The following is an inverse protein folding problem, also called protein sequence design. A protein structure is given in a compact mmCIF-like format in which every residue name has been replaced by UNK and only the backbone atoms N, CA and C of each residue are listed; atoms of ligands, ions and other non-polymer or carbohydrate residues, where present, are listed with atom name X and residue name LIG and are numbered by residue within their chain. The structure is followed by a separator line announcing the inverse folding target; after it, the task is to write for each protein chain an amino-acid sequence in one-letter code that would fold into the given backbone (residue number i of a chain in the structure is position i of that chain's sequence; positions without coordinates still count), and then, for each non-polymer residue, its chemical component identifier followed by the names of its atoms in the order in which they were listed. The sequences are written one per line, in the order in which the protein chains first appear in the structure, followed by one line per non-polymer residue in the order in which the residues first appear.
data_IF_801006993577
#
_entry.id   IF_801006993577
#
_cell.length_a   1.000
_cell.length_b   1.000
_cell.length_c   1.000
_cell.angle_alpha   90.00
_cell.angle_beta   90.00
_cell.angle_gamma   90.00
#
_symmetry.space_group_name_H-M   'P 1'
#
loop_
_entity.id
_entity.type
_entity.pdbx_description
1 polymer ?
#
# COMPACT_ATOMS: atom_id res chain seq x y z
N UNK A 1 -11.32 -28.51 -51.99
CA UNK A 1 -9.60 -27.95 -51.77
C UNK A 1 -9.23 -29.18 -50.65
N UNK A 2 -9.21 -30.39 -50.05
CA UNK A 2 -8.60 -31.28 -48.91
C UNK A 2 -8.67 -30.17 -47.85
N UNK A 3 -9.13 -31.86 -46.61
CA UNK A 3 -9.16 -31.67 -45.30
C UNK A 3 -8.44 -31.96 -44.60
N UNK A 4 -8.58 -31.84 -43.44
CA UNK A 4 -7.81 -32.24 -42.17
C UNK A 4 -6.38 -31.99 -41.44
N UNK A 5 -6.63 -31.46 -40.08
CA UNK A 5 -5.06 -31.96 -39.14
C UNK A 5 -5.68 -31.63 -37.97
N UNK A 6 -6.13 -32.42 -37.01
CA UNK A 6 -6.16 -32.04 -35.05
C UNK A 6 -4.16 -32.10 -34.51
N UNK A 7 -4.38 -31.53 -33.48
CA UNK A 7 -3.58 -31.78 -32.15
C UNK A 7 -3.93 -31.36 -31.23
N UNK A 8 -4.32 -31.83 -30.24
CA UNK A 8 -4.73 -31.78 -28.58
C UNK A 8 -3.14 -32.32 -27.77
N UNK A 9 -3.20 -32.59 -26.41
CA UNK A 9 -2.18 -31.63 -26.05
C UNK A 9 -1.53 -32.06 -24.78
N UNK A 10 -1.05 -31.57 -23.83
CA UNK A 10 0.31 -31.50 -23.03
C UNK A 10 -0.04 -30.64 -21.70
N UNK A 11 -0.82 -30.50 -20.84
CA UNK A 11 -0.03 -31.51 -19.52
C UNK A 11 0.82 -31.38 -18.84
N UNK A 12 1.33 -30.63 -18.14
CA UNK A 12 2.01 -30.96 -16.46
C UNK A 12 2.60 -29.02 -16.55
N UNK A 13 2.48 -28.61 -14.87
CA UNK A 13 2.22 -29.31 -13.56
C UNK A 13 2.54 -28.64 -12.72
N UNK A 14 1.82 -28.65 -11.44
CA UNK A 14 1.20 -28.58 -10.74
C UNK A 14 2.03 -28.77 -9.48
N UNK A 15 2.84 -28.13 -8.49
CA UNK A 15 3.40 -28.41 -7.49
C UNK A 15 3.01 -27.51 -6.51
N UNK A 16 2.34 -28.08 -6.04
CA UNK A 16 1.86 -28.04 -4.21
C UNK A 16 2.37 -28.85 -2.81
N UNK A 17 3.04 -29.15 -2.16
CA UNK A 17 3.28 -29.96 -1.54
C UNK A 17 3.57 -28.81 0.10
N UNK A 18 3.17 -28.78 1.15
CA UNK A 18 3.10 -29.31 2.22
C UNK A 18 3.30 -30.64 3.36
N UNK A 19 3.58 -30.00 4.23
CA UNK A 19 3.64 -31.02 5.51
C UNK A 19 3.90 -32.54 5.02
N UNK A 20 4.93 -32.87 6.01
CA UNK A 20 4.90 -33.93 7.49
C UNK A 20 6.30 -34.61 7.42
N UNK A 21 6.79 -34.43 8.45
CA UNK A 21 7.13 -35.80 9.51
C UNK A 21 7.41 -37.21 9.20
N UNK A 22 8.79 -37.42 9.99
CA UNK A 22 9.09 -38.97 10.50
C UNK A 22 9.26 -40.00 9.68
N UNK A 23 10.71 -40.49 9.73
CA UNK A 23 11.37 -41.80 9.62
C UNK A 23 11.84 -42.17 11.17
N UNK A 24 11.73 -43.68 11.68
CA UNK A 24 12.63 -43.91 12.68
C UNK A 24 13.49 -44.95 12.33
N UNK A 25 14.00 -45.03 13.55
CA UNK A 25 14.81 -46.71 13.83
C UNK A 25 16.14 -47.12 13.22
N UNK A 26 16.92 -48.03 13.74
CA UNK A 26 17.01 -48.42 14.86
C UNK A 26 18.19 -49.83 14.78
N UNK A 27 18.97 -50.15 15.77
CA UNK A 27 19.65 -50.62 16.23
C UNK A 27 21.11 -50.42 16.02
N UNK A 28 22.19 -50.90 16.63
CA UNK A 28 22.97 -51.90 17.87
C UNK A 28 23.69 -52.21 18.06
N UNK A 29 24.29 -52.63 19.66
CA UNK A 29 25.39 -53.03 19.69
C UNK A 29 26.51 -52.85 20.91
N UNK A 30 26.37 -53.78 22.08
CA UNK A 30 26.54 -53.63 23.31
C UNK A 30 27.96 -54.35 23.40
N UNK A 31 28.75 -54.05 24.31
CA UNK A 31 29.84 -55.11 24.89
C UNK A 31 30.52 -54.19 25.69
N UNK A 32 30.36 -54.81 27.21
CA UNK A 32 31.00 -54.86 28.22
C UNK A 32 32.32 -55.18 28.75
N UNK A 33 33.20 -54.49 29.27
CA UNK A 33 34.47 -54.79 29.55
C UNK A 33 34.63 -54.24 31.12
N UNK A 34 35.43 -54.83 32.02
CA UNK A 34 35.55 -54.96 33.50
C UNK A 34 36.58 -53.84 34.14
N UNK A 35 36.56 -53.31 35.42
CA UNK A 35 36.74 -52.72 36.04
C UNK A 35 38.52 -53.26 36.79
N UNK A 36 39.42 -52.03 36.79
CA UNK A 36 40.60 -51.93 37.21
C UNK A 36 40.94 -51.06 38.00
N UNK A 37 41.21 -50.55 39.63
CA UNK A 37 42.08 -49.14 40.00
C UNK A 37 42.59 -48.36 39.02
N UNK A 38 42.61 -47.23 39.30
CA UNK A 38 44.02 -45.73 39.83
C UNK A 38 43.40 -44.73 40.20
N UNK A 39 43.77 -44.39 40.82
CA UNK A 39 43.23 -43.60 42.48
C UNK A 39 42.99 -42.11 41.71
N UNK A 40 43.01 -40.94 42.69
CA UNK A 40 42.36 -39.79 42.48
C UNK A 40 43.29 -38.83 42.41
N UNK A 41 43.27 -38.08 41.37
CA UNK A 41 43.93 -37.23 41.01
C UNK A 41 43.57 -35.80 41.44
N UNK A 42 44.61 -34.69 42.16
CA UNK A 42 44.12 -33.99 42.81
C UNK A 42 43.35 -32.75 41.93
N UNK A 43 42.62 -31.13 42.74
CA UNK A 43 41.88 -30.73 42.27
C UNK A 43 42.66 -29.81 41.04
N UNK A 44 42.61 -30.47 39.86
CA UNK A 44 43.31 -29.12 38.79
C UNK A 44 42.45 -28.39 38.84
N UNK A 45 43.00 -27.27 39.09
CA UNK A 45 42.48 -25.30 38.36
C UNK A 45 42.06 -25.52 37.05
N UNK A 46 40.38 -25.36 36.69
CA UNK A 46 40.13 -25.14 35.81
C UNK A 46 40.40 -23.84 35.35
N UNK A 47 41.07 -23.30 34.06
CA UNK A 47 41.72 -22.14 33.28
C UNK A 47 40.06 -21.53 33.39
N UNK A 48 39.48 -20.61 33.07
CA UNK A 48 38.38 -20.00 32.73
C UNK A 48 38.06 -19.90 31.10
N UNK A 49 36.65 -20.13 30.89
CA UNK A 49 36.34 -20.00 29.36
C UNK A 49 37.07 -19.26 28.52
N UNK A 50 37.45 -19.23 27.56
CA UNK A 50 37.55 -18.09 26.82
C UNK A 50 36.42 -17.13 26.49
N UNK A 51 36.73 -16.16 26.59
CA UNK A 51 35.48 -14.94 26.27
C UNK A 51 35.19 -14.43 25.00
N UNK A 52 35.41 -15.59 24.05
CA UNK A 52 35.00 -15.69 22.30
C UNK A 52 33.55 -15.96 22.27
N UNK A 53 32.66 -16.45 23.07
CA UNK A 53 31.70 -17.01 22.47
C UNK A 53 30.40 -16.23 22.51
N UNK A 54 30.75 -14.43 23.00
CA UNK A 54 29.83 -13.62 23.74
C UNK A 54 29.50 -12.64 21.87
N UNK A 55 30.96 -13.15 21.12
CA UNK A 55 30.57 -12.13 20.51
C UNK A 55 30.20 -12.10 19.02
N UNK A 56 29.54 -13.90 18.66
CA UNK A 56 29.15 -14.42 17.61
C UNK A 56 27.85 -13.94 17.84
N UNK A 57 26.40 -13.79 18.51
CA UNK A 57 25.29 -13.28 18.66
C UNK A 57 25.37 -11.86 18.46
N UNK A 58 26.00 -11.12 18.83
CA UNK A 58 26.02 -9.58 18.56
C UNK A 58 26.98 -9.78 17.42
N UNK A 59 27.40 -10.39 16.61
CA UNK A 59 28.10 -9.83 15.19
C UNK A 59 26.85 -10.56 14.37
N UNK A 60 25.58 -11.30 14.86
CA UNK A 60 25.25 -12.20 13.76
C UNK A 60 24.19 -11.00 13.85
N UNK A 61 23.63 -10.61 15.58
CA UNK A 61 22.39 -9.20 15.40
C UNK A 61 22.90 -8.23 14.96
N UNK A 62 24.08 -7.82 14.95
CA UNK A 62 24.19 -6.47 13.93
C UNK A 62 24.22 -7.05 12.37
N UNK A 63 24.64 -7.83 11.41
CA UNK A 63 24.54 -8.41 10.25
C UNK A 63 23.33 -8.69 9.78
N UNK A 64 22.28 -9.24 10.69
CA UNK A 64 21.16 -9.52 10.76
C UNK A 64 20.54 -7.78 10.10
N UNK A 65 20.41 -6.89 11.68
CA UNK A 65 20.09 -5.34 11.56
C UNK A 65 20.56 -4.98 10.07
N UNK A 66 21.53 -4.95 9.94
CA UNK A 66 22.26 -4.69 8.51
C UNK A 66 22.11 -4.91 7.28
N UNK A 67 21.18 -6.77 7.27
CA UNK A 67 20.93 -7.65 6.55
C UNK A 67 19.15 -7.26 6.22
N UNK A 68 18.52 -6.34 7.52
CA UNK A 68 17.19 -5.50 7.27
C UNK A 68 17.02 -4.65 7.02
N UNK A 69 18.32 -3.53 7.00
CA UNK A 69 18.77 -2.34 6.43
C UNK A 69 18.62 -2.39 5.29
N UNK A 70 19.35 -3.90 4.76
CA UNK A 70 19.95 -3.42 3.04
C UNK A 70 18.80 -4.64 2.32
N UNK A 71 17.73 -4.92 2.83
CA UNK A 71 16.56 -5.24 2.01
C UNK A 71 16.03 -4.29 1.03
N UNK A 72 16.28 -4.19 -0.19
CA UNK A 72 16.31 -3.79 -1.38
C UNK A 72 14.03 -3.21 -0.57
N UNK A 73 13.66 -1.90 -0.58
CA UNK A 73 12.23 -1.16 -0.53
C UNK A 73 11.21 -2.48 -1.80
N UNK A 74 10.65 -2.74 -0.77
CA UNK A 74 9.39 -3.74 -1.91
C UNK A 74 9.30 -3.34 -3.26
N UNK A 75 9.13 -2.08 -3.60
CA UNK A 75 8.59 -1.37 -4.73
C UNK A 75 9.56 -0.57 -5.41
N UNK A 76 11.15 -0.94 -5.35
CA UNK A 76 12.30 0.11 -5.71
C UNK A 76 12.27 1.47 -4.99
N UNK A 77 11.27 1.54 -3.41
CA UNK A 77 11.43 3.16 -3.42
C UNK A 77 12.76 3.84 -2.75
N UNK A 78 12.85 4.73 -2.85
CA UNK A 78 13.86 5.64 -2.93
C UNK A 78 13.40 6.77 -2.87
N UNK A 79 13.56 7.37 -1.19
CA UNK A 79 13.87 8.43 -0.59
C UNK A 79 15.07 8.97 -0.54
N UNK A 80 15.32 10.36 -0.92
CA UNK A 80 15.96 11.43 -0.63
C UNK A 80 15.97 12.76 0.32
N UNK A 81 16.20 12.72 1.61
CA UNK A 81 16.30 14.38 2.33
C UNK A 81 17.29 15.00 1.63
N UNK A 82 17.18 16.37 0.91
CA UNK A 82 18.02 17.00 0.47
C UNK A 82 18.71 17.97 1.54
N UNK A 83 17.29 18.58 2.12
CA UNK A 83 17.97 19.32 3.35
C UNK A 83 16.90 18.51 4.69
N UNK A 84 18.09 18.97 5.65
CA UNK A 84 17.35 18.15 6.93
C UNK A 84 16.46 19.02 7.79
N UNK A 85 15.36 19.08 6.82
CA UNK A 85 14.41 20.15 7.87
C UNK A 85 14.54 20.22 9.32
N UNK A 86 15.48 20.99 10.15
CA UNK A 86 15.17 21.17 11.20
C UNK A 86 13.73 21.43 11.86
N UNK A 87 12.86 20.33 12.36
CA UNK A 87 11.50 20.34 12.64
C UNK A 87 11.01 21.82 12.79
N UNK A 88 10.79 23.13 12.33
CA UNK A 88 10.69 24.20 12.01
C UNK A 88 9.27 24.03 11.45
N UNK A 89 8.27 24.43 12.68
CA UNK A 89 6.84 24.20 12.84
C UNK A 89 6.17 25.68 11.83
N UNK A 90 6.98 25.42 10.69
CA UNK A 90 5.93 25.70 9.25
C UNK A 90 5.05 24.99 8.67
N UNK A 91 4.29 25.79 9.19
CA UNK A 91 2.63 25.18 9.08
C UNK A 91 2.25 25.30 7.63
N UNK A 92 3.24 25.33 6.68
CA UNK A 92 3.04 25.65 5.37
C UNK A 92 3.44 24.14 4.43
N UNK A 93 2.99 23.37 3.78
CA UNK A 93 3.44 21.96 3.58
C UNK A 93 3.90 22.60 1.98
N UNK A 94 5.44 21.95 1.38
CA UNK A 94 5.92 22.41 0.60
C UNK A 94 5.42 21.88 -0.80
N UNK A 95 5.17 22.49 -2.05
CA UNK A 95 4.47 22.16 -3.08
C UNK A 95 5.25 21.47 -4.16
N UNK A 96 4.69 20.18 -4.58
CA UNK A 96 5.23 19.31 -5.15
C UNK A 96 5.23 19.31 -7.05
N UNK A 97 6.16 18.69 -7.24
CA UNK A 97 6.25 18.57 -8.66
C UNK A 97 6.59 16.82 -9.61
N UNK A 98 6.48 16.34 -10.50
CA UNK A 98 6.72 15.53 -10.92
C UNK A 98 7.97 15.50 -12.13
N UNK A 99 9.17 14.75 -11.88
CA UNK A 99 10.65 14.87 -12.91
C UNK A 99 9.98 14.00 -13.48
N UNK A 100 10.80 13.49 -14.81
CA UNK A 100 10.69 11.87 -15.43
C UNK A 100 11.20 11.14 -14.54
N UNK A 101 11.65 11.08 -13.57
CA UNK A 101 11.85 9.38 -12.52
C UNK A 101 11.37 9.83 -11.29
N UNK A 102 10.66 10.82 -10.61
CA UNK A 102 10.64 11.46 -9.31
C UNK A 102 9.95 11.86 -8.98
N UNK A 103 9.28 12.23 -7.93
CA UNK A 103 7.91 12.87 -7.25
C UNK A 103 8.98 13.65 -6.41
N UNK A 104 9.11 15.47 -6.36
CA UNK A 104 9.87 16.45 -5.83
C UNK A 104 9.05 17.11 -4.52
N UNK A 105 9.17 17.37 -3.63
CA UNK A 105 8.83 18.54 -3.07
C UNK A 105 10.13 19.43 -3.26
N UNK A 106 9.72 20.89 -3.43
CA UNK A 106 10.93 21.95 -3.44
C UNK A 106 10.44 22.99 -2.34
N UNK A 107 11.03 23.71 -2.09
CA UNK A 107 11.49 25.43 -1.53
C UNK A 107 10.48 25.99 -2.55
N UNK A 108 9.51 26.49 -1.96
CA UNK A 108 8.44 27.72 -3.33
C UNK A 108 9.48 28.60 -3.21
N UNK A 109 10.11 29.49 -2.15
CA UNK A 109 10.80 30.51 -2.68
C UNK A 109 11.92 30.30 -3.86
N UNK A 110 12.64 29.15 -3.31
CA UNK A 110 14.17 29.25 -3.81
C UNK A 110 13.99 27.96 -4.89
N UNK A 111 13.29 27.40 -4.83
CA UNK A 111 12.90 26.48 -6.08
C UNK A 111 13.56 24.87 -5.86
N UNK A 112 14.75 24.92 -4.77
CA UNK A 112 15.85 23.53 -4.21
C UNK A 112 14.56 22.59 -3.71
N UNK A 113 15.07 21.27 -4.04
CA UNK A 113 14.65 20.05 -4.14
C UNK A 113 14.84 20.00 -2.15
N UNK A 114 13.71 19.47 -1.46
CA UNK A 114 13.73 19.67 -0.04
C UNK A 114 13.83 18.00 0.31
N UNK A 115 12.68 17.23 -0.47
CA UNK A 115 13.16 15.68 -0.85
C UNK A 115 12.17 15.32 -1.87
N UNK A 116 12.84 13.88 -2.06
CA UNK A 116 12.75 13.79 -3.70
C UNK A 116 12.37 11.93 -3.17
N UNK A 117 11.20 11.99 -4.01
CA UNK A 117 10.82 10.37 -4.22
C UNK A 117 10.98 9.74 -5.36
N UNK A 118 11.86 8.78 -5.78
CA UNK A 118 11.52 7.97 -7.00
C UNK A 118 11.60 6.62 -6.42
N UNK A 119 11.29 5.62 -7.76
CA UNK A 119 10.69 4.24 -7.82
C UNK A 119 11.74 3.90 -9.43
N UNK A 120 12.80 2.48 -8.57
CA UNK A 120 13.37 1.78 -9.67
C UNK A 120 12.45 1.64 -11.25
N UNK A 121 12.98 2.30 -12.48
CA UNK A 121 12.81 1.91 -13.61
C UNK A 121 11.29 2.52 -13.55
N UNK A 122 10.69 3.35 -12.70
CA UNK A 122 9.52 3.68 -12.76
C UNK A 122 9.38 5.25 -12.97
N UNK A 123 8.29 5.62 -13.85
CA UNK A 123 8.15 7.26 -13.70
C UNK A 123 6.75 7.96 -13.14
N UNK A 124 6.85 9.00 -12.00
CA UNK A 124 5.67 9.47 -11.67
C UNK A 124 4.98 9.70 -12.80
N UNK A 125 3.69 9.56 -12.82
CA UNK A 125 2.48 10.27 -14.14
C UNK A 125 1.56 11.41 -13.58
N UNK A 126 1.49 11.09 -12.83
CA UNK A 126 0.69 12.35 -11.36
C UNK A 126 1.12 12.46 -10.31
N UNK A 127 0.68 13.56 -9.35
CA UNK A 127 0.49 13.89 -7.93
C UNK A 127 -0.08 14.99 -7.90
N UNK A 128 -1.21 14.11 -6.51
CA UNK A 128 -2.53 15.18 -6.08
C UNK A 128 -1.68 15.50 -4.78
N UNK A 129 -1.47 16.92 -4.33
CA UNK A 129 -0.65 17.48 -2.92
C UNK A 129 -2.61 17.46 -2.35
N UNK A 130 -2.03 16.80 -0.69
CA UNK A 130 -3.15 16.96 0.38
C UNK A 130 -2.34 16.98 1.53
N UNK A 131 -3.49 17.48 2.21
CA UNK A 131 -2.67 17.92 3.95
C UNK A 131 -1.71 16.77 4.65
N UNK A 132 -0.79 16.57 4.27
CA UNK A 132 0.14 16.03 4.87
C UNK A 132 0.81 15.08 3.81
N UNK A 133 0.50 14.69 2.91
CA UNK A 133 0.33 13.62 1.68
C UNK A 133 1.00 14.28 0.49
N UNK A 134 1.79 13.26 0.15
CA UNK A 134 2.17 13.52 -1.12
C UNK A 134 1.54 12.36 -2.02
N UNK A 135 0.41 12.50 -2.62
CA UNK A 135 0.05 10.71 -3.81
C UNK A 135 0.45 11.11 -4.90
N UNK A 136 1.05 10.02 -5.42
CA UNK A 136 1.77 9.77 -6.61
C UNK A 136 1.21 8.86 -7.21
N UNK A 137 0.76 8.85 -8.98
CA UNK A 137 0.51 7.94 -9.68
C UNK A 137 1.66 7.61 -10.53
N UNK A 138 2.03 6.43 -10.56
CA UNK A 138 3.26 5.76 -11.43
C UNK A 138 2.56 4.69 -12.35
N UNK A 139 3.63 5.29 -13.66
CA UNK A 139 3.49 4.73 -15.16
C UNK A 139 2.93 2.91 -15.03
N UNK A 140 3.40 2.70 -14.49
CA UNK A 140 2.93 0.80 -13.51
C UNK A 140 1.78 0.81 -12.98
N UNK A 141 0.87 1.64 -12.80
CA UNK A 141 -0.16 2.26 -12.21
C UNK A 141 0.11 1.87 -10.59
N UNK A 142 0.87 1.88 -9.62
CA UNK A 142 0.91 2.21 -8.82
C UNK A 142 0.62 3.25 -8.37
N UNK A 143 -0.28 3.59 -7.07
CA UNK A 143 -0.62 4.74 -6.22
C UNK A 143 0.49 4.61 -4.55
N UNK A 144 0.82 5.83 -4.79
CA UNK A 144 1.87 6.24 -3.29
C UNK A 144 1.49 6.88 -2.59
N UNK A 145 1.61 6.78 -1.34
CA UNK A 145 1.66 8.38 -0.48
C UNK A 145 3.08 8.30 0.13
N UNK A 146 3.49 9.80 0.13
CA UNK A 146 4.76 10.07 0.88
C UNK A 146 4.34 11.29 1.91
N UNK A 147 4.73 10.86 3.41
CA UNK A 147 4.76 12.02 4.17
C UNK A 147 5.38 12.60 3.48
N UNK A 148 4.08 14.20 3.43
CA UNK A 148 4.55 15.51 2.72
C UNK A 148 5.61 16.29 3.03
N UNK A 149 5.30 16.50 4.53
CA UNK A 149 6.59 17.83 5.27
C UNK A 149 7.98 17.55 4.72
N UNK A 150 8.50 16.40 5.31
CA UNK A 150 9.96 15.88 4.96
C UNK A 150 9.97 14.78 4.16
N UNK A 151 8.99 13.90 3.61
CA UNK A 151 9.79 12.74 2.92
C UNK A 151 9.81 11.60 3.18
N UNK A 152 9.90 11.69 5.12
CA UNK A 152 10.50 10.55 5.75
C UNK A 152 10.07 8.93 5.24
N UNK A 153 8.74 8.70 5.01
CA UNK A 153 8.33 7.37 4.49
C UNK A 153 7.35 7.32 3.46
N UNK A 154 7.06 6.59 2.90
CA UNK A 154 6.41 5.80 1.61
C UNK A 154 5.32 5.53 2.94
N UNK A 155 3.93 5.83 2.89
CA UNK A 155 3.40 5.19 4.00
C UNK A 155 2.22 4.21 3.38
N UNK A 156 1.86 3.92 2.31
CA UNK A 156 0.94 2.78 1.76
C UNK A 156 1.30 3.20 0.26
N UNK A 157 0.90 1.97 -0.34
CA UNK A 157 1.25 1.41 -1.72
C UNK A 157 -0.39 1.04 -2.21
N UNK A 158 -0.97 1.46 -3.28
CA UNK A 158 -2.13 0.03 -3.98
C UNK A 158 -1.74 0.44 -5.22
N UNK A 159 -2.31 -1.23 -6.02
CA UNK A 159 -1.72 -0.97 -7.14
C UNK A 159 -3.24 -1.22 -8.07
N UNK A 160 -3.03 -0.40 -9.23
CA UNK A 160 -3.70 -0.63 -9.99
C UNK A 160 -4.31 -1.81 -11.16
N UNK A 161 -4.86 -2.55 -10.87
CA UNK A 161 -4.43 -3.88 -11.68
C UNK A 161 -5.09 -3.27 -13.68
N UNK A 162 -4.07 -3.54 -14.40
CA UNK A 162 -4.54 -3.30 -15.88
C UNK A 162 -4.42 -2.14 -16.09
N UNK A 163 -3.88 -0.78 -15.30
CA UNK A 163 -3.58 0.62 -15.51
C UNK A 163 -2.47 0.68 -15.95
N UNK A 164 -1.50 -0.06 -16.30
CA UNK A 164 -0.27 0.41 -17.23
C UNK A 164 0.12 0.60 -18.33
N UNK A 165 -0.95 -0.31 -19.63
CA UNK A 165 -0.66 -0.23 -20.22
C UNK A 165 -1.89 0.92 -20.84
N UNK A 166 -2.91 1.02 -20.03
CA UNK A 166 -4.09 1.84 -20.91
C UNK A 166 -3.33 3.40 -19.99
N UNK A 167 -2.50 3.74 -19.38
CA UNK A 167 -1.54 4.96 -19.08
C UNK A 167 -0.25 5.20 -19.91
N UNK A 168 0.41 4.18 -20.37
CA UNK A 168 1.41 4.21 -21.30
C UNK A 168 0.40 5.11 -22.65
N UNK A 169 -0.16 4.52 -22.99
CA UNK A 169 -0.98 4.92 -24.44
C UNK A 169 -1.97 6.08 -24.60
N UNK A 170 -2.79 6.73 -23.16
CA UNK A 170 -3.59 7.87 -22.64
C UNK A 170 -2.88 8.96 -21.68
N UNK A 171 -2.00 8.32 -20.84
CA UNK A 171 -1.28 9.26 -19.81
C UNK A 171 -2.00 9.14 -18.55
N UNK A 172 -1.97 10.29 -18.04
CA UNK A 172 -2.83 10.25 -16.18
C UNK A 172 -4.02 11.39 -15.92
N UNK A 173 -4.00 12.11 -17.43
CA UNK A 173 -4.90 12.72 -17.00
C UNK A 173 -6.34 12.81 -16.59
N UNK A 174 -6.92 13.14 -15.35
CA UNK A 174 -7.79 12.88 -14.63
C UNK A 174 -7.84 12.00 -13.61
N UNK A 175 -6.80 10.55 -13.99
CA UNK A 175 -7.10 9.45 -13.06
C UNK A 175 -7.09 9.51 -12.04
N UNK A 176 -6.02 10.87 -11.23
CA UNK A 176 -6.00 11.01 -9.85
C UNK A 176 -6.70 12.22 -9.27
N UNK A 177 -7.65 11.78 -8.71
CA UNK A 177 -8.77 13.21 -8.13
C UNK A 177 -9.33 13.14 -6.72
N UNK A 178 -8.87 14.26 -5.89
CA UNK A 178 -9.26 14.26 -4.46
C UNK A 178 -10.83 14.07 -4.55
N UNK A 179 -11.35 13.66 -3.63
CA UNK A 179 -13.25 13.63 -3.29
C UNK A 179 -13.10 14.43 -1.97
N UNK A 180 -12.19 15.65 -1.63
CA UNK A 180 -12.35 15.82 -0.45
C UNK A 180 -11.06 15.07 0.13
N UNK A 181 -11.00 16.02 1.91
CA UNK A 181 -9.79 16.25 2.66
C UNK A 181 -8.92 14.80 2.91
N UNK A 182 -10.14 13.79 3.16
CA UNK A 182 -10.10 11.93 4.02
C UNK A 182 -9.49 10.88 1.91
N UNK A 183 -10.29 11.64 1.13
CA UNK A 183 -10.65 11.05 -0.16
C UNK A 183 -9.90 11.24 -1.22
N UNK A 184 -9.79 10.04 -1.92
CA UNK A 184 -9.27 10.31 -2.99
C UNK A 184 -9.78 9.35 -4.37
N UNK A 185 -10.44 9.65 -4.96
CA UNK A 185 -10.66 8.78 -6.23
C UNK A 185 -9.60 8.95 -7.06
N UNK A 186 -9.32 6.91 -7.87
CA UNK A 186 -8.76 6.70 -8.84
C UNK A 186 -9.68 6.77 -9.92
N UNK A 187 -9.86 7.10 -11.34
CA UNK A 187 -10.15 6.96 -12.36
C UNK A 187 -9.41 5.84 -13.35
N UNK A 188 -10.39 5.06 -13.95
CA UNK A 188 -9.57 4.13 -14.86
C UNK A 188 -10.88 3.88 -15.79
N UNK A 189 -11.28 3.83 -17.24
CA UNK A 189 -12.24 3.45 -18.30
C UNK A 189 -12.78 2.24 -17.84
N UNK A 190 -12.70 1.49 -16.97
CA UNK A 190 -13.28 0.21 -16.59
C UNK A 190 -14.05 0.55 -15.10
N UNK A 191 -13.19 1.24 -14.29
CA UNK A 191 -14.15 1.86 -12.70
C UNK A 191 -13.28 3.03 -12.35
N UNK A 192 -13.97 3.66 -11.52
CA UNK A 192 -13.63 4.10 -10.37
C UNK A 192 -13.27 3.67 -8.83
N UNK A 193 -12.24 3.61 -8.45
CA UNK A 193 -11.56 3.21 -6.88
C UNK A 193 -11.85 4.34 -6.42
N UNK A 194 -12.34 4.24 -5.07
CA UNK A 194 -11.79 5.25 -3.90
C UNK A 194 -10.98 4.79 -2.66
N UNK A 195 -10.35 6.02 -2.45
CA UNK A 195 -9.07 5.25 -1.37
C UNK A 195 -9.02 6.05 -0.17
N UNK A 196 -9.26 5.41 0.95
CA UNK A 196 -8.83 6.54 2.38
C UNK A 196 -7.07 7.51 2.17
N UNK A 197 -7.30 8.32 2.24
CA UNK A 197 -5.74 9.22 1.74
C UNK A 197 -5.02 8.89 3.42
N UNK A 198 -5.38 8.82 4.65
CA UNK A 198 -4.96 8.24 6.02
C UNK A 198 -4.12 6.77 5.82
N UNK A 199 -4.35 5.72 5.12
CA UNK A 199 -3.90 4.93 5.12
C UNK A 199 -4.25 3.88 3.86
N UNK A 200 -4.53 4.86 2.58
CA UNK A 200 -4.47 4.04 1.36
C UNK A 200 -5.91 3.04 1.67
N UNK A 201 -6.96 2.87 2.50
CA UNK A 201 -7.84 1.91 2.47
C UNK A 201 -8.88 2.00 1.74
N UNK A 202 -9.05 0.91 0.76
CA UNK A 202 -10.23 1.07 -0.83
C UNK A 202 -11.52 0.85 0.15
N UNK A 203 -12.51 2.03 0.12
CA UNK A 203 -13.65 2.44 0.52
C UNK A 203 -15.00 1.92 -0.01
N UNK A 204 -14.89 2.30 -1.89
CA UNK A 204 -15.58 1.48 -2.76
C UNK A 204 -15.24 1.67 -4.42
N UNK A 205 -15.52 0.95 -4.74
CA UNK A 205 -15.68 0.85 -6.07
C UNK A 205 -16.90 1.13 -7.22
N UNK A 206 -16.83 1.87 -8.31
CA UNK A 206 -17.48 2.13 -9.01
C UNK A 206 -17.42 1.69 -10.61
N UNK A 207 -17.69 0.37 -11.02
CA UNK A 207 -17.53 -0.31 -12.58
C UNK A 207 -17.98 0.82 -13.31
N UNK A 208 -17.62 0.80 -14.52
CA UNK A 208 -18.01 1.27 -15.82
C UNK A 208 -19.46 0.79 -16.38
N UNK A 209 -20.61 1.52 -16.73
CA UNK A 209 -21.72 0.70 -17.21
C UNK A 209 -21.72 -0.02 -17.99
N UNK A 210 -21.95 -1.71 -18.67
CA UNK A 210 -21.83 -2.22 -19.77
C UNK A 210 -21.99 -1.28 -20.72
N UNK A 211 -20.93 -1.39 -22.00
CA UNK A 211 -20.66 -0.66 -23.28
C UNK A 211 -20.37 0.64 -22.93
N UNK A 212 -20.17 1.03 -22.12
CA UNK A 212 -19.62 2.36 -21.14
C UNK A 212 -18.01 2.70 -20.87
N UNK A 213 -17.31 3.24 -21.37
CA UNK A 213 -16.32 3.86 -20.44
C UNK A 213 -16.04 4.76 -19.83
N UNK A 214 -15.20 5.27 -18.34
CA UNK A 214 -14.48 6.43 -17.95
C UNK A 214 -14.33 7.21 -18.41
N UNK A 215 -14.04 8.28 -18.89
CA UNK A 215 -13.17 9.05 -19.31
C UNK A 215 -12.42 10.09 -18.48
N UNK A 216 -11.17 9.67 -17.58
CA UNK A 216 -10.61 10.21 -16.71
C UNK A 216 -10.44 12.08 -16.73
N UNK A 217 -10.18 11.89 -18.38
CA UNK A 217 -9.86 13.54 -18.80
C UNK A 217 -10.82 14.52 -18.89
N UNK A 218 -12.09 13.75 -19.26
CA UNK A 218 -13.46 14.77 -19.28
C UNK A 218 -14.04 14.54 -17.26
N UNK A 219 -13.00 14.33 -16.33
CA UNK A 219 -13.38 15.00 -14.96
C UNK A 219 -13.52 15.94 -14.64
N UNK A 220 -14.62 16.61 -13.71
CA UNK A 220 -14.78 18.09 -13.22
C UNK A 220 -15.59 18.49 -11.97
N UNK A 221 -14.56 18.80 -11.44
CA UNK A 221 -15.69 19.09 -9.97
C UNK A 221 -16.23 20.35 -9.88
N UNK A 222 -17.12 19.93 -9.18
CA UNK A 222 -18.48 21.02 -8.75
C UNK A 222 -18.86 20.99 -7.89
N UNK A 223 -18.80 21.63 -6.57
CA UNK A 223 -18.73 21.69 -5.06
C UNK A 223 -18.49 20.34 -4.78
N UNK A 224 -18.79 19.44 -3.98
CA UNK A 224 -18.15 18.49 -3.54
C UNK A 224 -18.57 17.39 -4.30
N UNK A 225 -19.41 17.19 -5.35
CA UNK A 225 -19.40 16.42 -6.38
C UNK A 225 -17.87 16.56 -7.52
N UNK A 226 -17.79 14.86 -7.68
CA UNK A 226 -16.85 15.07 -8.54
C UNK A 226 -17.59 14.63 -9.92
N UNK A 227 -17.64 15.14 -11.30
CA UNK A 227 -18.68 14.29 -12.35
C UNK A 227 -17.64 14.34 -13.31
N UNK A 228 -17.84 13.14 -13.97
CA UNK A 228 -16.66 11.95 -14.62
C UNK A 228 -17.86 11.48 -15.87
N UNK A 229 -17.46 11.56 -17.17
CA UNK A 229 -17.47 11.36 -18.33
C UNK A 229 -17.56 10.04 -18.16
N UNK A 230 -18.67 9.30 -19.20
CA UNK A 230 -18.85 8.04 -19.12
C UNK A 230 -19.35 7.49 -20.65
N UNK A 231 -18.36 7.69 -21.74
CA UNK A 231 -19.15 7.74 -23.05
C UNK A 231 -19.62 6.23 -23.59
N UNK A 232 -20.67 6.22 -24.09
CA UNK A 232 -21.22 4.93 -24.31
C UNK A 232 -21.26 4.63 -25.68
N UNK A 233 -20.97 3.55 -26.58
CA UNK A 233 -20.72 2.93 -27.50
C UNK A 233 -22.49 3.50 -28.40
N UNK A 234 -23.23 3.07 -28.12
CA UNK A 234 -24.82 3.27 -28.34
C UNK A 234 -25.14 4.89 -28.57
N UNK A 235 -24.11 6.14 -28.03
CA UNK A 235 -24.30 7.31 -27.83
C UNK A 235 -25.38 8.12 -27.46
N UNK A 236 -25.49 7.58 -25.69
CA UNK A 236 -27.09 7.81 -25.34
C UNK A 236 -27.02 9.43 -25.12
N UNK A 237 -28.18 10.10 -24.40
CA UNK A 237 -28.27 11.41 -24.28
C UNK A 237 -27.26 11.69 -23.32
N UNK A 238 -26.39 12.66 -23.14
CA UNK A 238 -25.27 13.31 -22.54
C UNK A 238 -25.52 13.27 -21.03
N UNK A 239 -26.68 13.65 -20.47
CA UNK A 239 -26.65 13.73 -18.83
C UNK A 239 -27.41 11.81 -18.71
N UNK A 240 -26.85 10.71 -19.58
CA UNK A 240 -26.85 9.49 -19.11
C UNK A 240 -25.54 9.12 -19.53
N UNK A 241 -24.64 9.85 -20.29
CA UNK A 241 -23.38 9.41 -19.83
C UNK A 241 -22.47 10.48 -18.71
N UNK A 242 -23.12 10.64 -18.08
CA UNK A 242 -22.37 11.79 -16.78
C UNK A 242 -22.47 10.66 -15.80
N UNK A 243 -21.66 10.75 -14.61
CA UNK A 243 -21.67 10.14 -13.39
C UNK A 243 -20.73 11.19 -12.23
N UNK A 244 -22.41 11.11 -11.87
CA UNK A 244 -21.46 12.06 -10.09
C UNK A 244 -21.41 11.58 -8.75
N UNK A 245 -19.96 11.29 -8.54
CA UNK A 245 -19.41 11.16 -7.05
C UNK A 245 -19.38 12.12 -6.17
N UNK A 246 -19.23 11.59 -4.97
CA UNK A 246 -18.36 12.36 -3.60
C UNK A 246 -17.61 10.98 -2.91
N UNK A 247 -17.56 11.25 -2.15
CA UNK A 247 -16.85 10.25 -0.80
C UNK A 247 -17.50 9.34 -0.33
N UNK A 248 -18.77 9.33 -0.72
CA UNK A 248 -19.96 7.87 -0.68
C UNK A 248 -19.61 7.28 -1.06
N UNK A 249 -19.87 7.79 -2.79
CA UNK A 249 -19.64 7.02 -3.66
C UNK A 249 -20.29 8.06 -4.80
N UNK A 250 -21.57 7.00 -5.67
CA UNK A 250 -22.41 7.35 -6.36
C UNK A 250 -23.66 7.95 -5.95
N UNK A 251 -23.61 9.20 -6.18
CA UNK A 251 -24.94 10.31 -5.84
C UNK A 251 -26.06 9.90 -6.55
N UNK A 252 -26.79 9.67 -6.07
CA UNK A 252 -28.24 9.41 -6.48
C UNK A 252 -29.31 9.83 -5.71
N UNK A 253 -30.67 10.24 -6.48
CA UNK A 253 -31.42 10.44 -5.08
C UNK A 253 -32.14 9.50 -4.40
N UNK A 254 -32.18 9.73 -2.87
CA UNK A 254 -32.58 9.07 -2.03
C UNK A 254 -31.27 7.82 -1.58
N UNK A 255 -29.86 8.13 -1.63
CA UNK A 255 -29.35 7.47 -1.71
C UNK A 255 -29.01 7.16 0.05
N UNK A 256 -28.58 5.34 0.48
CA UNK A 256 -28.47 5.21 1.01
C UNK A 256 -26.75 5.03 0.94
N UNK A 257 -26.21 6.16 2.49
CA UNK A 257 -24.78 6.13 2.72
C UNK A 257 -24.10 4.77 2.25
N UNK A 258 -23.36 4.45 1.14
CA UNK A 258 -22.11 3.28 1.68
C UNK A 258 -21.67 3.25 2.91
N UNK A 259 -21.63 2.11 3.34
CA UNK A 259 -20.99 1.83 4.72
C UNK A 259 -19.69 3.08 5.76
N UNK A 260 -19.14 3.98 4.56
CA UNK A 260 -18.67 5.04 5.02
C UNK A 260 -19.29 5.76 5.83
N UNK A 261 -20.32 5.99 6.33
CA UNK A 261 -21.04 7.04 7.24
C UNK A 261 -20.19 6.26 8.37
N UNK A 262 -19.64 6.42 9.41
CA UNK A 262 -19.15 6.33 10.48
C UNK A 262 -20.53 7.24 11.40
N UNK A 263 -21.10 6.60 12.02
CA UNK A 263 -21.94 7.21 13.48
C UNK A 263 -20.79 7.69 14.12
N UNK A 264 -20.48 9.08 14.00
CA UNK A 264 -20.24 9.51 14.73
C UNK A 264 -20.52 11.38 15.14
N UNK A 265 -21.42 11.92 14.31
CA UNK A 265 -21.93 13.01 14.24
C UNK A 265 -23.02 13.54 13.99
N UNK A 266 -24.08 12.34 15.21
CA UNK A 266 -24.66 13.20 15.57
C UNK A 266 -24.60 13.35 16.81
N UNK A 267 -24.22 14.77 17.18
CA UNK A 267 -24.06 15.41 18.23
C UNK A 267 -25.47 15.09 18.71
N UNK A 268 -26.08 14.47 19.82
CA UNK A 268 -27.03 14.29 20.67
C UNK A 268 -26.77 15.92 21.22
N UNK A 269 -27.61 17.12 20.63
CA UNK A 269 -28.38 18.17 21.57
C UNK A 269 -29.87 17.40 21.86
N UNK A 270 -30.52 17.06 23.00
CA UNK A 270 -31.50 16.73 23.46
C UNK A 270 -31.58 15.57 23.89
N UNK A 271 -31.88 15.62 25.38
CA UNK A 271 -32.54 14.74 25.92
C UNK A 271 -31.67 14.08 27.59
N UNK A 272 -31.53 14.20 28.02
CA UNK A 272 -31.27 14.10 29.98
C UNK A 272 -31.46 12.92 29.83
N UNK A 273 -30.58 12.42 31.42
CA UNK A 273 -30.07 11.06 32.09
C UNK A 273 -31.77 10.62 31.99
N UNK A 274 -31.33 9.51 32.10
CA UNK A 274 -31.89 8.64 32.97
C UNK A 274 -31.04 7.59 33.49
N UNK A 275 -30.57 7.93 35.06
CA UNK A 275 -30.06 7.23 35.75
C UNK A 275 -29.72 5.30 35.97
N UNK A 276 -28.73 4.90 36.46
CA UNK A 276 -28.59 3.60 36.80
C UNK A 276 -29.42 2.99 37.43
N UNK A 277 -30.56 1.78 36.91
CA UNK A 277 -31.16 1.13 37.87
C UNK A 277 -29.92 0.12 37.92
N UNK A 278 -29.97 -0.33 39.39
CA UNK A 278 -29.51 -1.49 39.59
C UNK A 278 -30.64 -2.10 40.52
N UNK A 279 -30.47 -3.73 39.82
CA UNK A 279 -31.45 -4.60 40.77
C UNK A 279 -31.21 -4.84 41.69
N UNK A 280 -32.56 -5.39 42.72
CA UNK A 280 -32.91 -5.34 43.93
C UNK A 280 -32.12 -7.35 44.34
N UNK A 281 -31.47 -7.75 45.11
CA UNK A 281 -31.42 -8.94 45.35
C UNK A 281 -32.66 -9.12 46.08
N UNK A 282 -32.81 -10.61 45.79
CA UNK A 282 -33.52 -11.81 46.36
C UNK A 282 -32.46 -12.46 47.29
#
# INVERSE_FOLDING_TARGET
MRLNGRAGPRRGEWCRWGRDDRCAGRAGGGGTVRPGDHGPPAPGSFPPPPAACALLPVAVALLLTAAHEARPAPYGDRLTAHTRVVHGHGTRQPPLRTTKAAVEAYDGATGHPRWTYAREGRRPVAVLPARGHAIALWDDGLVTDTARGDGSAVRWHRALPGAAGWLADHGASGVLRSLGARMLAVITPRRVAAYRIADGDLRWTLPARYGCSFAPERALRHGEALLIAQPCATGDSWTTELVAVDDLGRITPHRTPLVNAWQGERHSAEHAHPGKVVARPR
#
